data_IF_554121745518
#
_entry.id   IF_554121745518
#
_cell.length_a   1.000
_cell.length_b   1.000
_cell.length_c   1.000
_cell.angle_alpha   90.00
_cell.angle_beta   90.00
_cell.angle_gamma   90.00
#
_symmetry.space_group_name_H-M   'P 1'
#
loop_
_entity.id
_entity.type
_entity.pdbx_description
1 polymer ?
#
# COMPACT_ATOMS: atom_id res chain seq x y z
N UNK A 1 7.97 -6.06 -25.02
CA UNK A 1 6.25 -5.26 -24.78
C UNK A 1 4.99 -6.08 -24.24
N UNK A 2 5.06 -5.55 -23.15
CA UNK A 2 3.25 -6.02 -22.96
C UNK A 2 1.95 -5.19 -23.50
N UNK A 3 1.27 -5.89 -24.10
CA UNK A 3 0.22 -5.43 -24.81
C UNK A 3 -1.02 -5.51 -23.85
N UNK A 4 -2.10 -4.72 -24.01
CA UNK A 4 -3.50 -5.15 -23.19
C UNK A 4 -4.65 -4.48 -24.04
N UNK A 5 -5.45 -5.31 -24.27
CA UNK A 5 -6.78 -5.01 -25.09
C UNK A 5 -8.00 -5.22 -23.81
N UNK A 6 -8.70 -4.20 -24.31
CA UNK A 6 -10.07 -4.67 -23.55
C UNK A 6 -11.28 -3.46 -24.24
N UNK A 7 -12.71 -4.29 -24.21
CA UNK A 7 -13.53 -3.57 -24.75
C UNK A 7 -13.84 -2.84 -23.82
N UNK A 8 -14.76 -1.77 -24.54
CA UNK A 8 -15.01 -0.59 -23.75
C UNK A 8 -16.00 0.00 -24.49
N UNK A 9 -17.57 0.32 -23.54
CA UNK A 9 -18.58 0.91 -24.41
C UNK A 9 -17.98 2.33 -25.30
N UNK A 10 -18.72 2.25 -26.11
CA UNK A 10 -18.28 3.91 -26.86
C UNK A 10 -18.32 5.19 -26.50
N UNK A 11 -19.36 5.23 -25.38
CA UNK A 11 -20.02 6.28 -24.42
C UNK A 11 -18.44 6.30 -23.20
N UNK A 12 -18.08 5.12 -23.09
CA UNK A 12 -16.84 5.42 -21.88
C UNK A 12 -15.66 5.79 -22.43
N UNK A 13 -15.66 5.57 -23.54
CA UNK A 13 -14.31 5.60 -24.19
C UNK A 13 -14.22 7.37 -24.39
N UNK A 14 -15.77 7.85 -25.41
CA UNK A 14 -15.71 9.20 -25.45
C UNK A 14 -15.62 10.31 -24.47
N UNK A 15 -16.16 9.76 -23.10
CA UNK A 15 -15.93 10.88 -21.75
C UNK A 15 -14.36 10.13 -21.24
N UNK A 16 -13.28 9.29 -21.43
CA UNK A 16 -12.27 8.79 -20.86
C UNK A 16 -11.47 9.61 -21.69
N UNK A 17 -11.73 10.03 -23.29
CA UNK A 17 -10.99 10.46 -23.43
C UNK A 17 -11.18 12.37 -23.85
N UNK A 18 -11.93 12.70 -23.58
CA UNK A 18 -12.29 14.21 -23.22
C UNK A 18 -11.86 14.10 -22.26
N UNK A 19 -11.86 13.33 -20.93
CA UNK A 19 -11.23 13.28 -19.89
C UNK A 19 -9.82 14.12 -19.73
N UNK A 20 -9.13 13.00 -20.42
CA UNK A 20 -7.57 13.23 -20.91
C UNK A 20 -7.40 14.23 -21.35
N UNK A 21 -7.99 14.90 -22.54
CA UNK A 21 -8.37 16.15 -23.39
C UNK A 21 -7.79 17.28 -22.46
N UNK A 22 -8.87 17.54 -21.55
CA UNK A 22 -9.12 18.34 -20.86
C UNK A 22 -7.85 18.10 -19.46
N UNK A 23 -7.29 17.19 -19.22
CA UNK A 23 -6.13 17.19 -18.49
C UNK A 23 -4.92 17.16 -18.94
N UNK A 24 -4.52 17.10 -20.24
CA UNK A 24 -3.55 17.73 -21.35
C UNK A 24 -2.90 15.82 -21.31
N UNK A 25 -3.74 15.06 -20.62
CA UNK A 25 -2.97 14.12 -20.75
C UNK A 25 -3.21 12.75 -21.70
N UNK A 26 -2.24 12.06 -21.79
CA UNK A 26 -2.77 10.78 -22.86
C UNK A 26 -3.32 10.25 -22.22
N UNK A 27 -4.03 9.35 -22.48
CA UNK A 27 -5.15 8.30 -22.60
C UNK A 27 -4.43 7.13 -21.86
N UNK A 28 -3.50 6.51 -22.80
CA UNK A 28 -2.33 4.98 -22.88
C UNK A 28 -1.47 5.55 -20.93
N UNK A 29 -1.32 6.74 -20.85
CA UNK A 29 -0.43 7.39 -19.68
C UNK A 29 -1.62 7.20 -18.84
N UNK A 30 -2.40 7.62 -18.75
CA UNK A 30 -3.77 7.42 -17.65
C UNK A 30 -3.92 6.24 -17.55
N UNK A 31 -4.87 5.21 -18.03
CA UNK A 31 -4.75 3.36 -17.48
C UNK A 31 -3.24 3.40 -17.54
N UNK A 32 -2.03 3.07 -17.88
CA UNK A 32 -0.83 2.72 -17.04
C UNK A 32 -0.68 3.53 -15.30
N UNK A 33 -0.54 4.97 -15.28
CA UNK A 33 -1.03 5.46 -13.79
C UNK A 33 -1.88 4.48 -12.93
N UNK A 34 -3.15 4.43 -13.25
CA UNK A 34 -4.37 4.28 -12.81
C UNK A 34 -3.82 2.14 -12.41
N UNK A 35 -3.19 1.57 -13.19
CA UNK A 35 -3.48 0.38 -13.16
C UNK A 35 -1.86 0.07 -12.19
N UNK A 36 -0.97 1.37 -11.80
CA UNK A 36 -0.05 1.09 -11.22
C UNK A 36 -0.62 1.30 -9.59
N UNK A 37 -1.31 2.62 -9.49
CA UNK A 37 -2.06 3.07 -8.35
C UNK A 37 -2.87 2.00 -7.59
N UNK A 38 -3.64 1.40 -8.70
CA UNK A 38 -4.66 0.30 -8.23
C UNK A 38 -3.63 -1.01 -7.39
N UNK A 39 -2.89 -1.46 -8.19
CA UNK A 39 -2.22 -2.23 -7.58
C UNK A 39 -1.28 -1.69 -6.37
N UNK A 40 -0.90 -0.78 -6.42
CA UNK A 40 0.10 -0.15 -5.27
C UNK A 40 -1.29 -0.08 -3.93
N UNK A 41 -2.52 -0.17 -4.25
CA UNK A 41 -3.64 0.28 -3.12
C UNK A 41 -3.54 -0.93 -2.69
N UNK A 42 -4.06 -2.13 -3.53
CA UNK A 42 -4.46 -3.31 -3.18
C UNK A 42 -2.91 -4.24 -2.60
N UNK A 43 -1.84 -3.54 -3.26
CA UNK A 43 -0.78 -4.17 -2.07
C UNK A 43 -1.00 -3.73 -0.31
N UNK A 44 -0.88 -2.60 -0.21
CA UNK A 44 -1.23 -2.10 0.64
C UNK A 44 -2.78 -2.16 2.18
N UNK A 45 -3.50 -2.40 1.04
CA UNK A 45 -4.44 -3.35 2.01
C UNK A 45 -4.44 -4.02 2.11
N UNK A 46 -3.96 -5.31 1.56
CA UNK A 46 -3.27 -6.47 1.72
C UNK A 46 -2.26 -6.54 3.15
N UNK A 47 -1.51 -5.65 3.23
CA UNK A 47 -0.69 -5.68 4.43
C UNK A 47 -0.91 -4.98 5.42
N UNK A 48 -1.79 -3.94 5.29
CA UNK A 48 -3.06 -3.40 6.35
C UNK A 48 -3.83 -4.69 7.89
N UNK A 49 -4.67 -5.38 6.21
CA UNK A 49 -5.30 -6.46 6.99
C UNK A 49 -4.40 -7.28 7.25
N UNK A 50 -2.95 -7.82 6.74
CA UNK A 50 -1.75 -8.63 7.78
C UNK A 50 -1.76 -8.14 9.08
N UNK A 51 -1.45 -7.05 9.43
CA UNK A 51 -0.95 -6.32 10.56
C UNK A 51 -2.27 -6.39 11.21
N UNK A 52 -3.08 -6.14 11.25
CA UNK A 52 -5.03 -6.08 12.32
C UNK A 52 -4.82 -7.50 12.44
N UNK A 53 -4.67 -8.62 11.60
CA UNK A 53 -4.63 -9.67 11.73
C UNK A 53 -3.72 -10.14 13.00
N UNK A 54 -2.44 -9.59 12.49
CA UNK A 54 -1.68 -10.25 13.91
C UNK A 54 -1.66 -9.54 15.14
N UNK A 55 -1.84 -8.37 14.85
CA UNK A 55 -2.42 -7.31 16.27
C UNK A 55 -3.62 -8.60 17.03
N UNK A 56 -4.84 -8.58 16.40
CA UNK A 56 -5.72 -9.51 16.92
C UNK A 56 -5.26 -10.72 17.22
N UNK A 57 -4.42 -11.22 17.10
CA UNK A 57 -3.96 -12.33 17.84
C UNK A 57 -3.08 -12.34 18.29
N UNK A 58 -1.91 -11.32 18.52
CA UNK A 58 -1.21 -11.03 19.75
C UNK A 58 -2.40 -10.79 21.06
N UNK A 59 -3.33 -9.72 20.68
CA UNK A 59 -4.41 -9.92 21.64
C UNK A 59 -4.78 -10.78 22.46
N UNK A 60 -5.20 -12.07 21.36
CA UNK A 60 -6.07 -12.93 21.87
C UNK A 60 -4.61 -14.27 22.37
N UNK A 61 -3.55 -13.87 22.61
CA UNK A 61 -2.83 -14.35 23.15
C UNK A 61 -1.80 -13.34 24.62
N UNK A 62 -2.75 -12.33 24.72
CA UNK A 62 -2.33 -11.55 25.62
C UNK A 62 -1.00 -11.06 25.73
N UNK A 63 -0.71 -10.85 24.53
CA UNK A 63 0.64 -10.46 24.09
C UNK A 63 0.64 -8.88 23.54
N UNK A 64 0.09 -8.42 24.78
CA UNK A 64 -0.32 -6.33 24.84
C UNK A 64 0.43 -5.74 25.65
N UNK A 65 1.26 -4.74 25.09
CA UNK A 65 2.16 -4.13 25.88
C UNK A 65 1.77 -2.63 25.94
N UNK A 66 2.07 -1.32 27.21
CA UNK A 66 1.66 -0.39 27.34
C UNK A 66 2.53 0.50 26.40
N UNK A 67 2.44 1.39 26.08
CA UNK A 67 3.35 2.50 25.33
C UNK A 67 4.56 2.53 25.85
N UNK A 68 4.84 2.74 26.91
CA UNK A 68 5.42 3.35 28.24
C UNK A 68 6.72 1.37 28.23
N UNK A 69 6.16 0.12 28.02
CA UNK A 69 7.07 -0.73 28.10
C UNK A 69 7.22 -1.20 26.52
N UNK A 70 6.89 -0.63 25.51
CA UNK A 70 7.23 -0.73 24.18
C UNK A 70 8.63 -0.29 23.99
N UNK A 71 8.29 1.37 24.67
CA UNK A 71 9.72 2.63 24.50
C UNK A 71 10.52 2.09 25.24
N UNK A 72 10.32 1.51 26.47
CA UNK A 72 11.51 1.04 27.14
C UNK A 72 11.69 -0.29 26.41
N UNK A 73 11.38 -1.20 25.79
CA UNK A 73 11.97 -2.34 24.81
C UNK A 73 12.82 -2.15 23.87
N UNK A 74 12.13 -0.78 23.16
CA UNK A 74 13.02 -0.29 21.96
C UNK A 74 14.13 0.10 22.56
N UNK A 75 14.15 1.03 23.39
CA UNK A 75 15.49 1.57 24.01
C UNK A 75 16.48 0.42 24.61
N UNK A 76 16.14 -0.64 25.21
CA UNK A 76 16.79 -1.70 25.48
C UNK A 76 17.38 -2.32 24.31
N UNK A 77 16.77 -2.48 23.10
CA UNK A 77 17.29 -2.82 21.55
C UNK A 77 18.08 -2.08 21.24
N UNK A 78 18.05 -1.21 21.66
CA UNK A 78 18.87 0.17 20.59
C UNK A 78 20.14 -0.03 21.20
N UNK A 79 20.15 -0.19 22.87
CA UNK A 79 21.77 -0.39 23.70
C UNK A 79 22.04 -1.70 23.18
N UNK A 80 21.49 -2.49 23.29
CA UNK A 80 22.33 -3.60 22.68
C UNK A 80 22.91 -4.09 21.26
N UNK A 81 22.41 -3.54 20.10
CA UNK A 81 22.98 -3.06 19.49
C UNK A 81 23.83 -2.60 18.83
N UNK A 82 24.30 -1.56 19.40
CA UNK A 82 25.29 -0.31 19.94
C UNK A 82 26.49 -0.97 20.83
N UNK A 83 26.35 -2.06 21.33
CA UNK A 83 27.18 -2.80 22.13
C UNK A 83 27.62 -4.19 21.46
N UNK A 84 27.32 -4.60 20.18
CA UNK A 84 27.23 -5.80 19.50
C UNK A 84 28.27 -4.77 18.59
N UNK A 85 28.39 -4.10 18.05
CA UNK A 85 29.41 -3.32 16.82
C UNK A 85 30.34 -2.66 17.63
N UNK A 86 30.63 -2.98 19.26
CA UNK A 86 31.51 -2.08 19.28
C UNK A 86 33.21 -3.20 20.20
#
# INVERSE_FOLDING_TARGET
>A
MAQFIMNIADSEKEAFMEAARISDRNASQLVREFMRDFVERQRYEAYVRAEVERGMADIAAEQILSGSEADAQVDAWLAQAEKAEA
#
